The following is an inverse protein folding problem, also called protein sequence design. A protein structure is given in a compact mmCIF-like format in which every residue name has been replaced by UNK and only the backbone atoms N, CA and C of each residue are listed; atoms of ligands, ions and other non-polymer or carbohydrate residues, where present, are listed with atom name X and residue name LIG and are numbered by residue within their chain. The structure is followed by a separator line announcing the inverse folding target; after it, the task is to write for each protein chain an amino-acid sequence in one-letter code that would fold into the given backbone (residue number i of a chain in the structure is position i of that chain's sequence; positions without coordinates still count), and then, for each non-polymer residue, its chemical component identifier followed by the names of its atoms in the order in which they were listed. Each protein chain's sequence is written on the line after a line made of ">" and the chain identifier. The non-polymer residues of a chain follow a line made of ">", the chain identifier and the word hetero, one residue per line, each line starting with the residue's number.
data_IF_845985640248
#
_entry.id   IF_845985640248
#
_cell.length_a   1.000
_cell.length_b   1.000
_cell.length_c   1.000
_cell.angle_alpha   90.00
_cell.angle_beta   90.00
_cell.angle_gamma   90.00
#
_symmetry.space_group_name_H-M   'P 1'
#
loop_
_entity.id
_entity.type
_entity.pdbx_description
1 polymer ?
#
# COMPACT_ATOMS: atom_id res chain seq x y z
N UNK A 1 -34.54 -48.10 19.79
CA UNK A 1 -33.65 -49.21 20.24
C UNK A 1 -32.33 -47.95 20.02
N UNK A 2 -32.04 -47.88 21.59
CA UNK A 2 -30.60 -47.19 21.21
C UNK A 2 -29.54 -48.25 21.41
N UNK A 3 -28.11 -47.49 20.27
CA UNK A 3 -27.17 -47.86 20.09
C UNK A 3 -26.12 -46.94 20.62
N UNK A 4 -25.62 -47.15 21.58
CA UNK A 4 -24.32 -45.94 22.23
C UNK A 4 -22.96 -46.88 21.98
N UNK A 5 -22.46 -46.39 21.01
CA UNK A 5 -20.76 -47.02 21.23
C UNK A 5 -19.93 -46.06 21.51
N UNK A 6 -18.93 -46.77 22.43
CA UNK A 6 -17.70 -46.23 23.36
C UNK A 6 -16.85 -45.81 22.75
N UNK A 7 -16.14 -44.27 23.42
CA UNK A 7 -15.63 -43.54 22.49
C UNK A 7 -14.18 -43.86 23.80
N UNK A 8 -12.87 -45.33 23.37
CA UNK A 8 -12.16 -45.09 24.74
C UNK A 8 -10.92 -43.85 23.85
N UNK A 9 -10.74 -43.19 25.26
CA UNK A 9 -9.54 -42.47 24.52
C UNK A 9 -7.77 -42.65 24.97
N UNK A 10 -6.80 -42.76 24.17
CA UNK A 10 -5.71 -43.26 25.19
C UNK A 10 -4.76 -41.87 25.80
N UNK A 11 -3.93 -42.16 26.82
CA UNK A 11 -3.59 -41.29 28.06
C UNK A 11 -2.52 -40.56 27.35
N UNK A 12 -2.68 -39.72 28.18
CA UNK A 12 -1.82 -37.91 28.29
C UNK A 12 -0.47 -38.61 28.75
N UNK A 13 0.70 -38.54 28.00
CA UNK A 13 1.90 -38.90 28.95
C UNK A 13 2.47 -37.53 29.40
N UNK A 14 3.21 -36.97 30.56
CA UNK A 14 3.23 -36.04 30.65
C UNK A 14 5.07 -35.83 30.46
N UNK A 15 5.01 -34.18 30.35
CA UNK A 15 6.02 -33.74 29.71
C UNK A 15 6.56 -32.80 31.11
N UNK A 16 7.76 -33.61 31.48
CA UNK A 16 8.78 -32.87 32.21
C UNK A 16 9.23 -31.41 32.21
N UNK A 17 9.04 -30.51 32.73
CA UNK A 17 9.82 -28.92 33.20
C UNK A 17 10.79 -28.99 33.71
N UNK A 18 12.03 -29.00 33.00
CA UNK A 18 13.13 -28.57 33.24
C UNK A 18 14.21 -28.23 32.44
N UNK A 19 14.63 -26.68 32.20
CA UNK A 19 15.55 -26.59 31.62
C UNK A 19 15.22 -25.06 30.63
N UNK A 20 15.42 -23.94 31.73
CA UNK A 20 15.35 -23.06 31.27
C UNK A 20 16.85 -21.97 31.84
N UNK A 21 17.83 -21.85 31.28
CA UNK A 21 18.88 -21.05 31.73
C UNK A 21 19.32 -20.30 30.36
N UNK A 22 19.34 -19.20 30.39
CA UNK A 22 20.47 -18.32 29.92
C UNK A 22 21.37 -18.15 28.16
N UNK A 23 20.53 -17.20 27.61
CA UNK A 23 21.77 -16.83 27.03
C UNK A 23 20.98 -14.65 26.75
N UNK A 24 21.41 -14.32 27.31
CA UNK A 24 21.64 -12.78 26.93
C UNK A 24 22.78 -12.51 25.86
N UNK A 25 22.27 -11.66 24.47
CA UNK A 25 23.49 -11.08 24.51
C UNK A 25 22.65 -9.38 24.44
N UNK A 26 23.28 -8.36 24.69
CA UNK A 26 24.53 -8.05 24.79
C UNK A 26 25.03 -6.56 23.41
N UNK A 27 24.56 -5.54 24.02
CA UNK A 27 25.04 -4.16 23.37
C UNK A 27 24.85 -3.97 21.99
N UNK A 28 24.04 -2.38 22.13
CA UNK A 28 23.91 -1.79 21.05
C UNK A 28 25.07 -0.52 21.52
N UNK A 29 25.57 -0.12 20.58
CA UNK A 29 26.24 0.89 20.25
C UNK A 29 25.45 2.45 19.46
N UNK A 30 25.84 3.14 19.80
CA UNK A 30 25.13 4.41 19.10
C UNK A 30 25.88 4.77 18.22
N UNK A 31 25.78 4.87 16.95
CA UNK A 31 26.97 5.89 15.39
C UNK A 31 25.96 7.26 15.81
N UNK A 32 26.77 8.10 15.54
CA UNK A 32 27.35 9.46 15.98
C UNK A 32 26.50 10.51 14.37
N UNK A 33 25.94 11.59 15.28
CA UNK A 33 25.27 12.56 14.41
C UNK A 33 25.97 13.75 13.65
N UNK A 34 25.38 13.38 12.27
CA UNK A 34 26.02 14.51 11.12
C UNK A 34 25.85 15.82 11.18
N UNK A 35 26.40 16.73 11.33
CA UNK A 35 26.28 18.33 11.17
C UNK A 35 26.55 18.48 9.60
N UNK A 36 25.34 19.18 9.69
CA UNK A 36 25.56 19.85 8.30
C UNK A 36 26.25 21.21 8.40
N UNK A 37 27.05 21.41 7.70
CA UNK A 37 27.99 22.76 7.05
C UNK A 37 26.81 23.70 6.13
N UNK A 38 26.53 24.76 6.60
CA UNK A 38 25.91 25.93 5.39
C UNK A 38 27.53 26.39 4.98
N UNK A 39 27.50 26.70 3.94
CA UNK A 39 28.38 27.44 2.82
C UNK A 39 28.05 28.56 2.14
N UNK A 40 27.62 29.77 2.55
CA UNK A 40 26.94 30.76 1.66
C UNK A 40 28.10 31.52 0.77
N UNK A 41 27.99 32.13 -0.33
CA UNK A 41 28.96 32.57 -1.11
C UNK A 41 28.31 33.58 -2.37
N UNK A 42 28.37 34.86 -2.00
CA UNK A 42 28.07 35.79 -2.26
C UNK A 42 29.11 36.51 -3.07
N UNK A 43 28.80 36.85 -4.91
CA UNK A 43 29.69 37.55 -5.79
C UNK A 43 29.51 38.95 -5.45
N UNK A 44 30.57 39.93 -5.09
CA UNK A 44 30.82 41.52 -5.33
C UNK A 44 31.23 41.16 -6.74
N UNK A 45 30.77 42.02 -7.95
CA UNK A 45 31.36 42.12 -9.27
C UNK A 45 31.69 44.17 -8.99
N UNK A 46 32.82 44.32 -8.97
CA UNK A 46 33.30 45.90 -9.11
C UNK A 46 33.88 46.49 -11.16
N UNK A 47 33.39 47.58 -11.19
CA UNK A 47 33.59 48.12 -12.21
C UNK A 47 34.64 49.23 -12.50
N UNK A 48 35.29 49.81 -13.65
CA UNK A 48 36.57 50.17 -13.59
C UNK A 48 36.41 50.86 -15.20
N UNK A 49 36.40 52.16 -15.19
CA UNK A 49 36.01 53.46 -16.21
C UNK A 49 37.20 53.81 -16.94
N UNK A 50 37.49 54.10 -18.34
CA UNK A 50 38.50 55.38 -18.53
C UNK A 50 37.76 56.44 -19.48
N UNK A 51 38.28 57.52 -19.50
CA UNK A 51 37.97 58.77 -19.68
C UNK A 51 37.87 59.95 -21.26
N UNK A 52 37.74 60.76 -21.34
CA UNK A 52 36.63 61.45 -21.96
C UNK A 52 38.31 62.34 -23.31
N UNK A 53 37.61 61.98 -24.46
CA UNK A 53 38.30 63.80 -24.90
C UNK A 53 37.12 64.04 -26.39
N UNK A 54 36.81 65.27 -26.04
CA UNK A 54 36.37 66.04 -26.91
C UNK A 54 36.61 66.20 -28.40
N UNK A 55 36.00 66.63 -29.13
CA UNK A 55 35.95 67.72 -30.29
C UNK A 55 35.06 67.69 -31.84
N UNK A 56 34.12 68.03 -31.90
CA UNK A 56 33.41 69.00 -33.16
C UNK A 56 32.76 68.10 -34.42
N UNK A 57 31.95 68.39 -34.71
CA UNK A 57 31.35 68.46 -35.78
C UNK A 57 31.06 67.34 -37.24
N UNK A 58 29.77 67.17 -37.83
CA UNK A 58 29.46 67.67 -38.60
C UNK A 58 28.58 65.97 -39.61
N UNK A 59 27.72 65.84 -39.59
CA UNK A 59 26.61 65.20 -40.67
C UNK A 59 27.29 63.60 -40.99
N UNK A 60 26.56 62.99 -40.78
CA UNK A 60 26.01 61.90 -41.93
C UNK A 60 25.01 60.83 -41.47
N UNK A 61 24.11 60.70 -41.90
CA UNK A 61 22.87 59.58 -41.45
C UNK A 61 22.68 58.37 -42.22
N UNK A 62 23.30 57.65 -40.87
CA UNK A 62 23.06 56.32 -41.58
C UNK A 62 22.38 55.89 -40.12
N UNK A 63 20.85 55.60 -40.36
CA UNK A 63 19.93 54.64 -39.77
C UNK A 63 20.20 52.88 -39.38
N UNK A 64 21.15 53.22 -37.90
CA UNK A 64 21.54 51.59 -38.36
C UNK A 64 20.45 51.20 -37.21
N UNK A 65 19.36 50.41 -37.65
CA UNK A 65 18.14 49.46 -36.38
C UNK A 65 19.06 48.64 -36.11
N UNK A 66 19.25 48.69 -34.74
CA UNK A 66 19.75 47.91 -33.69
C UNK A 66 18.30 47.35 -33.05
N UNK A 67 17.35 46.27 -34.15
CA UNK A 67 16.68 45.17 -33.39
C UNK A 67 17.30 44.43 -32.27
N UNK A 68 17.25 45.01 -30.67
CA UNK A 68 17.33 44.18 -29.70
C UNK A 68 16.61 43.22 -29.67
N UNK A 69 17.15 41.92 -30.39
CA UNK A 69 16.28 40.69 -29.65
C UNK A 69 16.68 40.72 -28.58
N UNK A 70 15.56 41.09 -27.07
CA UNK A 70 15.74 40.48 -26.05
C UNK A 70 14.86 38.55 -26.19
N UNK A 71 16.13 38.71 -26.21
CA UNK A 71 15.95 36.33 -26.00
C UNK A 71 15.50 36.65 -24.28
N UNK A 72 14.21 37.16 -24.66
CA UNK A 72 13.23 36.57 -23.86
C UNK A 72 13.43 34.77 -23.64
N UNK A 73 14.43 33.99 -22.76
CA UNK A 73 14.52 32.50 -22.97
C UNK A 73 13.46 32.41 -21.76
N UNK A 74 12.21 32.01 -22.47
CA UNK A 74 11.23 30.89 -21.55
C UNK A 74 12.41 30.45 -20.18
N UNK A 75 12.62 31.01 -19.43
CA UNK A 75 12.44 30.43 -17.93
C UNK A 75 11.21 29.88 -17.93
N UNK A 76 11.15 28.40 -18.81
CA UNK A 76 9.97 27.36 -18.21
C UNK A 76 9.09 27.86 -16.59
N UNK A 77 8.31 28.94 -17.12
CA UNK A 77 7.49 28.80 -15.13
C UNK A 77 6.57 27.57 -15.35
N UNK A 78 7.02 27.54 -14.43
CA UNK A 78 6.11 26.04 -13.77
C UNK A 78 6.71 24.29 -14.17
N UNK A 79 7.03 23.45 -13.37
CA UNK A 79 7.32 22.27 -13.82
C UNK A 79 5.92 21.75 -14.33
N UNK A 80 5.57 21.36 -15.07
CA UNK A 80 4.03 20.59 -15.21
C UNK A 80 3.75 19.34 -14.47
N UNK A 81 4.40 19.08 -13.71
CA UNK A 81 4.40 18.18 -12.51
C UNK A 81 3.60 18.69 -11.80
N UNK A 82 1.82 17.72 -11.65
CA UNK A 82 0.87 17.75 -10.85
C UNK A 82 1.72 18.15 -9.58
N UNK A 83 1.29 18.63 -8.44
CA UNK A 83 1.75 18.24 -7.22
C UNK A 83 0.75 17.90 -6.30
N UNK A 84 -0.55 18.08 -6.99
CA UNK A 84 -1.56 17.32 -6.43
C UNK A 84 -1.62 15.87 -5.84
N UNK A 85 -2.33 15.75 -4.97
CA UNK A 85 -2.81 14.50 -4.48
C UNK A 85 -4.31 14.26 -4.59
N UNK A 86 -4.84 13.15 -5.57
CA UNK A 86 -6.37 13.01 -5.09
C UNK A 86 -7.09 12.93 -4.02
N UNK A 87 -8.61 14.12 -3.86
CA UNK A 87 -8.77 14.32 -2.43
C UNK A 87 -9.32 12.60 -1.77
N UNK A 88 -9.36 12.61 -0.71
CA UNK A 88 -9.45 11.92 0.76
C UNK A 88 -10.38 12.27 0.79
N UNK A 89 -11.34 11.04 1.82
CA UNK A 89 -12.40 10.88 2.70
C UNK A 89 -11.99 10.11 3.95
N UNK A 90 -12.89 9.90 4.93
CA UNK A 90 -12.38 9.10 5.87
C UNK A 90 -13.74 8.35 6.45
N UNK A 91 -13.02 6.84 6.64
CA UNK A 91 -14.05 5.69 7.21
C UNK A 91 -13.70 4.83 8.03
N UNK A 92 -14.80 4.31 9.23
CA UNK A 92 -14.07 2.79 9.71
C UNK A 92 -14.23 2.04 8.92
N UNK A 93 -14.67 1.83 7.71
CA UNK A 93 -14.64 0.53 6.85
C UNK A 93 -13.99 1.11 5.43
N UNK A 94 -13.70 0.46 4.62
CA UNK A 94 -12.54 0.70 3.73
C UNK A 94 -13.19 -0.91 2.44
N UNK A 95 -13.60 -0.69 1.06
CA UNK A 95 -13.14 -1.79 0.29
C UNK A 95 -11.64 -1.82 -0.01
N UNK A 96 -10.99 -2.77 -0.85
CA UNK A 96 -9.76 -2.73 -1.32
C UNK A 96 -10.08 -3.04 -2.77
N UNK A 97 -9.83 -2.11 -3.79
CA UNK A 97 -9.67 -2.12 -5.26
C UNK A 97 -8.83 -2.36 -5.79
N UNK A 98 -8.67 -3.15 -6.76
CA UNK A 98 -7.49 -3.69 -7.40
C UNK A 98 -7.55 -2.58 -8.64
N UNK A 99 -5.77 -1.88 -8.67
CA UNK A 99 -4.91 -1.40 -9.66
C UNK A 99 -3.84 -1.59 -10.09
N UNK A 100 -4.42 -2.61 -11.28
CA UNK A 100 -3.26 -2.92 -12.00
C UNK A 100 -2.44 -1.91 -12.57
N UNK A 101 -0.95 -2.58 -12.19
CA UNK A 101 0.29 -1.25 -12.25
C UNK A 101 1.05 -1.43 -13.31
N UNK A 102 0.72 -3.13 -14.46
CA UNK A 102 1.11 -2.41 -15.53
C UNK A 102 -0.05 -3.59 -16.60
N UNK A 103 -1.16 -2.30 -17.15
CA UNK A 103 -2.29 -3.30 -17.80
C UNK A 103 -1.29 -3.86 -19.17
N UNK A 104 -0.20 -4.10 -19.63
CA UNK A 104 -0.07 -5.06 -20.76
C UNK A 104 -0.20 -6.33 -20.00
N UNK A 105 0.01 -6.67 -18.89
CA UNK A 105 0.35 -7.71 -18.21
C UNK A 105 -1.35 -8.52 -17.54
N UNK A 106 -2.26 -7.34 -17.46
CA UNK A 106 -3.76 -7.66 -17.68
C UNK A 106 -4.84 -8.95 -17.77
N UNK A 107 -5.47 -9.84 -16.60
CA UNK A 107 -6.03 -10.47 -16.90
C UNK A 107 -7.00 -10.26 -18.19
N UNK A 108 -7.79 -11.14 -18.89
CA UNK A 108 -9.06 -11.06 -19.39
C UNK A 108 -10.20 -12.13 -19.02
N UNK A 109 -11.04 -11.50 -18.74
CA UNK A 109 -11.01 -10.41 -18.43
C UNK A 109 -10.31 -9.45 -17.41
N UNK A 110 -10.45 -7.93 -17.48
CA UNK A 110 -9.51 -7.26 -17.00
C UNK A 110 -10.11 -7.04 -15.54
N UNK A 111 -9.02 -7.25 -14.11
CA UNK A 111 -9.15 -7.36 -12.82
C UNK A 111 -8.60 -5.58 -12.45
N UNK A 112 -8.43 -4.75 -13.02
CA UNK A 112 -8.70 -3.48 -12.75
C UNK A 112 -9.64 -2.85 -12.79
N UNK A 113 -9.60 -2.00 -11.65
CA UNK A 113 -11.00 -1.45 -10.50
C UNK A 113 -12.02 -2.72 -10.49
N UNK A 114 -11.55 -3.85 -9.82
CA UNK A 114 -12.43 -4.93 -9.21
C UNK A 114 -12.23 -4.84 -8.12
N UNK A 115 -12.74 -5.44 -7.12
CA UNK A 115 -12.93 -5.72 -5.61
C UNK A 115 -12.13 -6.85 -5.03
N UNK A 116 -11.30 -6.38 -4.10
CA UNK A 116 -10.84 -7.94 -2.94
C UNK A 116 -12.20 -8.59 -2.64
N UNK A 117 -11.85 -9.95 -2.52
CA UNK A 117 -12.77 -10.44 -1.59
C UNK A 117 -12.05 -12.05 -1.10
N UNK A 118 -12.69 -12.92 -0.60
CA UNK A 118 -12.47 -13.97 0.32
C UNK A 118 -12.92 -15.04 -0.56
N UNK A 119 -11.32 -16.09 -0.79
CA UNK A 119 -11.52 -17.52 -1.42
C UNK A 119 -12.16 -18.61 -0.14
N UNK A 120 -12.75 -19.23 0.06
CA UNK A 120 -13.38 -19.69 1.62
C UNK A 120 -12.65 -21.28 0.72
N UNK A 121 -11.19 -21.13 1.72
CA UNK A 121 -10.44 -22.65 1.63
C UNK A 121 -10.59 -23.63 2.84
N UNK A 122 -11.52 -23.22 3.86
CA UNK A 122 -11.18 -24.13 5.12
C UNK A 122 -12.45 -23.75 6.03
N UNK A 123 -12.21 -24.88 7.45
CA UNK A 123 -13.13 -24.53 8.43
C UNK A 123 -12.35 -23.15 8.96
N UNK A 124 -12.59 -21.77 9.25
CA UNK A 124 -11.50 -20.69 9.81
C UNK A 124 -10.83 -20.33 9.00
N UNK A 125 -10.74 -20.67 7.66
CA UNK A 125 -9.71 -20.55 6.87
C UNK A 125 -10.27 -19.63 4.96
N UNK A 126 -9.63 -18.74 4.61
CA UNK A 126 -9.70 -18.26 3.50
C UNK A 126 -8.47 -17.42 3.02
N UNK A 127 -8.32 -17.39 1.75
CA UNK A 127 -7.41 -16.50 0.63
C UNK A 127 -7.97 -15.39 0.81
N UNK A 128 -7.32 -14.18 0.73
CA UNK A 128 -7.23 -13.03 -0.58
C UNK A 128 -7.49 -13.53 -1.59
N UNK A 129 -8.72 -13.19 -2.74
CA UNK A 129 -8.92 -13.25 -4.09
C UNK A 129 -9.74 -12.07 -4.87
N UNK A 130 -9.74 -12.12 -5.94
CA UNK A 130 -10.42 -11.54 -6.74
C UNK A 130 -11.78 -12.08 -7.26
N UNK A 131 -12.67 -11.65 -6.64
CA UNK A 131 -14.12 -12.13 -7.64
C UNK A 131 -14.94 -11.45 -7.92
N UNK A 132 -16.32 -12.10 -8.70
CA UNK A 132 -17.25 -10.90 -9.20
C UNK A 132 -18.40 -10.34 -8.51
N UNK A 133 -17.92 -9.93 -6.87
CA UNK A 133 -19.12 -9.63 -5.95
C UNK A 133 -18.60 -7.69 -6.36
N UNK A 134 -19.36 -7.32 -7.70
CA UNK A 134 -19.25 -5.93 -8.20
C UNK A 134 -20.49 -5.54 -7.14
N UNK A 135 -21.36 -6.09 -6.48
CA UNK A 135 -22.49 -5.62 -5.95
C UNK A 135 -22.39 -5.57 -4.12
N UNK A 136 -21.42 -7.32 -4.03
CA UNK A 136 -21.34 -6.92 -2.74
C UNK A 136 -19.52 -6.94 -2.04
N UNK A 137 -18.80 -6.39 -2.58
CA UNK A 137 -17.51 -5.86 -2.23
C UNK A 137 -17.23 -6.38 -0.39
N UNK A 138 -16.14 -7.03 -0.16
CA UNK A 138 -15.57 -6.93 1.23
C UNK A 138 -15.14 -6.07 1.71
N UNK A 139 -16.37 -5.48 2.96
CA UNK A 139 -15.83 -4.43 3.98
C UNK A 139 -14.40 -5.20 4.75
N UNK A 140 -13.86 -4.16 4.91
CA UNK A 140 -12.55 -3.93 5.71
C UNK A 140 -12.41 -3.03 7.04
N UNK A 141 -11.27 -3.58 8.39
CA UNK A 141 -11.63 -1.90 9.13
C UNK A 141 -9.92 -2.89 9.46
N UNK A 142 -9.59 -1.17 9.71
CA UNK A 142 -8.05 -1.32 10.58
C UNK A 142 -8.54 -1.36 12.41
N UNK A 143 -8.25 -2.43 12.73
CA UNK A 143 -8.29 -3.03 14.25
C UNK A 143 -6.77 -1.85 14.95
N UNK A 144 -6.99 -1.15 15.65
CA UNK A 144 -6.18 -0.55 16.64
C UNK A 144 -6.26 0.70 16.88
N UNK A 145 -5.59 1.23 18.08
CA UNK A 145 -5.60 2.99 18.62
C UNK A 145 -4.62 3.87 17.74
N UNK A 146 -5.14 4.93 17.25
CA UNK A 146 -4.14 6.25 16.65
C UNK A 146 -2.95 5.39 16.39
N UNK A 147 -2.09 5.57 17.69
CA UNK A 147 -0.85 4.80 18.15
C UNK A 147 0.10 3.58 17.66
N UNK A 148 -1.16 2.99 17.36
CA UNK A 148 -1.02 1.25 16.56
C UNK A 148 -1.03 1.38 15.46
N UNK A 149 -1.65 2.32 14.80
CA UNK A 149 -2.59 2.05 13.12
C UNK A 149 -0.38 3.41 12.84
N UNK A 150 -0.25 4.36 13.16
CA UNK A 150 0.97 5.07 13.25
C UNK A 150 2.17 4.31 13.25
N UNK A 151 2.34 3.41 14.17
CA UNK A 151 3.57 2.65 14.37
C UNK A 151 3.58 1.15 13.71
N UNK A 152 2.61 0.80 12.49
CA UNK A 152 2.21 -0.39 11.47
C UNK A 152 2.04 -1.44 12.66
N UNK A 153 1.21 -1.23 13.55
CA UNK A 153 0.94 -2.36 14.53
C UNK A 153 -0.53 -2.61 15.19
N UNK A 154 -1.35 -2.19 14.13
CA UNK A 154 -2.77 -2.42 14.08
C UNK A 154 -2.59 -3.36 13.18
N UNK A 155 -4.20 -3.92 13.38
CA UNK A 155 -4.53 -5.38 11.82
C UNK A 155 -5.67 -5.02 11.28
N UNK A 156 -5.52 -5.35 9.98
CA UNK A 156 -6.69 -5.48 8.82
C UNK A 156 -7.59 -6.68 8.98
N UNK A 157 -9.00 -6.16 9.41
CA UNK A 157 -9.72 -7.08 9.78
C UNK A 157 -11.02 -7.29 8.76
N UNK A 158 -11.60 -8.13 8.44
CA UNK A 158 -12.93 -7.96 8.00
C UNK A 158 -14.36 -8.62 9.21
N UNK A 159 -15.30 -8.91 8.87
CA UNK A 159 -16.27 -9.72 9.44
C UNK A 159 -16.93 -10.66 8.30
N UNK A 160 -16.90 -11.78 8.88
CA UNK A 160 -17.45 -12.82 8.54
C UNK A 160 -18.45 -13.81 9.05
N UNK A 161 -18.95 -15.00 8.41
CA UNK A 161 -19.78 -15.77 9.32
C UNK A 161 -20.92 -15.12 9.90
N UNK A 162 -22.02 -16.20 10.44
CA UNK A 162 -22.93 -15.93 11.09
C UNK A 162 -23.23 -16.94 12.68
N UNK A 163 -22.91 -16.79 13.95
CA UNK A 163 -22.49 -14.58 13.71
C UNK A 163 -21.43 -14.20 13.62
N UNK A 164 -21.43 -12.60 13.41
CA UNK A 164 -20.38 -12.34 12.69
C UNK A 164 -18.63 -12.20 13.64
N UNK A 165 -17.79 -12.53 12.56
CA UNK A 165 -16.77 -12.64 13.64
C UNK A 165 -15.58 -12.14 12.72
N UNK A 166 -14.52 -11.95 13.48
CA UNK A 166 -13.30 -10.76 13.26
C UNK A 166 -12.57 -12.10 12.14
N UNK A 167 -12.52 -12.00 11.16
CA UNK A 167 -11.27 -12.08 9.57
C UNK A 167 -10.34 -11.63 9.70
N UNK A 168 -9.15 -11.81 10.48
CA UNK A 168 -7.81 -10.98 10.02
C UNK A 168 -6.69 -11.53 8.63
N UNK A 169 -6.47 -10.47 8.26
CA UNK A 169 -5.60 -10.70 6.87
C UNK A 169 -4.20 -10.87 7.74
N UNK A 170 -3.31 -11.49 6.80
CA UNK A 170 -1.87 -11.75 7.42
C UNK A 170 -1.10 -12.49 5.64
N UNK A 171 0.25 -12.31 5.78
CA UNK A 171 0.78 -12.42 4.64
C UNK A 171 1.63 -13.81 5.14
N UNK A 172 1.53 -15.59 4.35
CA UNK A 172 2.22 -16.09 4.76
C UNK A 172 2.82 -16.63 3.83
N UNK A 173 4.45 -17.02 4.00
CA UNK A 173 5.02 -17.32 3.08
C UNK A 173 5.14 -18.92 1.96
N UNK A 174 5.23 -18.67 1.25
CA UNK A 174 4.90 -19.93 0.57
C UNK A 174 5.23 -20.52 0.71
N UNK A 175 5.64 -22.42 0.44
CA UNK A 175 6.02 -23.09 1.28
C UNK A 175 7.74 -23.37 0.21
N UNK A 176 8.47 -23.49 0.75
CA UNK A 176 10.09 -23.37 -0.10
C UNK A 176 10.19 -22.11 -1.13
N UNK A 177 9.48 -21.36 -0.28
CA UNK A 177 10.20 -19.64 -1.44
C UNK A 177 9.81 -19.07 -0.16
N UNK A 178 11.33 -17.90 -0.68
CA UNK A 178 11.44 -16.59 0.17
C UNK A 178 11.02 -15.13 -0.75
N UNK A 179 10.37 -15.42 -1.70
CA UNK A 179 9.87 -14.28 -2.52
C UNK A 179 8.12 -14.17 -2.12
N UNK A 180 7.27 -15.26 -2.67
CA UNK A 180 5.83 -14.76 -2.25
C UNK A 180 5.48 -15.43 -1.42
N UNK A 181 4.38 -14.60 -1.01
CA UNK A 181 3.38 -14.42 0.61
C UNK A 181 2.16 -14.31 0.03
N UNK A 182 1.48 -15.86 0.30
CA UNK A 182 -0.16 -15.91 0.07
C UNK A 182 -0.63 -14.75 0.68
N UNK A 183 -1.63 -14.14 0.51
CA UNK A 183 -2.53 -13.32 1.73
C UNK A 183 -3.65 -14.32 1.79
N UNK A 184 -3.50 -14.23 3.23
CA UNK A 184 -4.66 -14.87 3.92
C UNK A 184 -5.84 -14.24 4.71
N UNK A 185 -6.72 -14.49 4.76
CA UNK A 185 -7.85 -14.33 5.81
C UNK A 185 -8.71 -14.92 6.38
N UNK A 186 -8.09 -15.12 6.98
CA UNK A 186 -8.45 -16.28 8.32
C UNK A 186 -8.97 -15.69 9.33
N UNK A 187 -10.08 -16.64 10.19
CA UNK A 187 -10.93 -16.36 11.42
C UNK A 187 -9.58 -15.83 12.50
N UNK A 188 -9.74 -15.00 13.37
CA UNK A 188 -8.90 -14.10 14.10
C UNK A 188 -8.43 -12.80 14.37
N UNK A 189 -7.30 -13.02 14.44
CA UNK A 189 -7.00 -11.66 14.78
C UNK A 189 -5.76 -10.56 13.47
N UNK A 190 -5.66 -11.08 13.03
CA UNK A 190 -4.73 -11.11 11.36
C UNK A 190 -3.30 -11.00 11.86
N UNK A 191 -2.46 -10.26 11.21
CA UNK A 191 -1.14 -9.83 11.83
C UNK A 191 -0.83 -8.39 11.24
N UNK A 192 0.25 -8.47 12.12
CA UNK A 192 0.73 -6.75 11.87
C UNK A 192 1.68 -6.55 10.83
N UNK A 193 1.75 -5.26 10.59
CA UNK A 193 2.79 -5.20 9.57
C UNK A 193 1.82 -5.27 7.95
N UNK A 194 0.88 -5.26 8.15
CA UNK A 194 -0.15 -5.09 6.84
C UNK A 194 -0.94 -4.05 7.44
N UNK A 195 -2.00 -3.55 6.50
CA UNK A 195 -2.19 -2.35 6.71
C UNK A 195 -2.81 -1.50 5.84
N UNK A 196 -3.03 0.34 6.27
CA UNK A 196 -3.35 1.46 4.83
C UNK A 196 -2.13 2.29 4.92
N UNK A 197 -1.35 2.76 3.71
CA UNK A 197 -0.60 4.04 4.08
C UNK A 197 -0.97 4.98 5.53
N UNK A 198 0.22 5.53 5.73
CA UNK A 198 0.31 6.78 6.89
C UNK A 198 0.40 7.82 6.27
N UNK A 199 0.28 8.94 7.10
CA UNK A 199 0.39 10.29 6.62
C UNK A 199 1.58 10.98 5.90
N UNK A 200 2.42 10.17 6.14
CA UNK A 200 3.98 10.89 5.19
C UNK A 200 4.31 9.97 3.68
N UNK A 201 3.11 9.16 3.18
CA UNK A 201 2.70 8.69 2.16
C UNK A 201 1.60 9.60 1.52
N UNK A 202 1.61 9.97 0.07
CA UNK A 202 0.87 10.89 -0.43
C UNK A 202 -0.94 10.08 -0.77
N UNK A 203 -0.54 8.72 -0.98
CA UNK A 203 -1.83 7.34 -1.58
C UNK A 203 -2.03 6.77 -0.36
N UNK A 204 -3.58 6.68 -0.41
CA UNK A 204 -4.25 5.46 0.32
C UNK A 204 -4.30 3.90 -0.20
N UNK A 205 -3.36 3.15 0.04
CA UNK A 205 -3.44 1.82 -0.31
C UNK A 205 -2.45 0.89 0.59
N UNK A 206 -2.94 -0.52 0.48
CA UNK A 206 -2.53 -1.39 1.31
C UNK A 206 -0.87 -1.42 1.19
N UNK A 207 -0.03 -1.30 2.23
CA UNK A 207 1.21 -2.18 1.98
C UNK A 207 1.59 -3.35 3.35
N UNK A 208 2.52 -4.07 3.11
CA UNK A 208 3.64 -3.49 2.24
C UNK A 208 3.53 -3.56 0.84
N UNK A 209 4.49 -2.47 0.06
CA UNK A 209 3.99 -2.99 -1.46
C UNK A 209 3.91 -4.39 -2.04
N UNK A 210 4.22 -4.53 -3.39
CA UNK A 210 4.56 -5.36 -4.33
C UNK A 210 3.38 -6.22 -4.39
N UNK A 211 1.77 -6.34 -4.28
CA UNK A 211 0.96 -6.91 -4.65
C UNK A 211 0.97 -7.15 -5.96
N UNK A 212 0.44 -8.51 -6.04
CA UNK A 212 0.00 -9.24 -7.73
C UNK A 212 -0.91 -10.09 -7.09
N UNK A 213 -1.94 -10.14 -8.69
CA UNK A 213 -3.05 -11.25 -8.25
C UNK A 213 -2.36 -12.36 -9.57
N UNK A 214 -2.38 -13.59 -8.68
CA UNK A 214 -2.00 -14.84 -9.34
C UNK A 214 -3.26 -15.85 -9.86
N UNK A 215 -2.88 -16.39 -11.31
CA UNK A 215 -3.82 -17.21 -11.42
C UNK A 215 -3.34 -18.57 -10.77
N UNK A 216 -3.98 -19.37 -9.92
CA UNK A 216 -3.41 -20.26 -9.26
C UNK A 216 -4.49 -21.54 -9.12
N UNK A 217 -4.20 -22.63 -9.23
CA UNK A 217 -5.30 -23.82 -8.44
C UNK A 217 -5.12 -23.91 -6.98
N UNK A 218 -6.59 -23.90 -6.39
CA UNK A 218 -6.72 -24.39 -5.06
C UNK A 218 -7.46 -25.28 -5.02
N UNK A 219 -6.59 -26.39 -3.88
CA UNK A 219 -6.77 -27.66 -3.49
C UNK A 219 -8.21 -28.12 -3.01
N UNK A 220 -8.68 -26.67 -1.78
CA UNK A 220 -9.85 -26.84 -1.44
C UNK A 220 -11.15 -27.15 -2.81
N UNK A 221 -11.10 -26.64 -3.85
CA UNK A 221 -11.52 -26.64 -5.14
C UNK A 221 -11.45 -27.49 -6.38
N UNK A 222 -10.79 -28.40 -5.19
CA UNK A 222 -10.15 -29.66 -6.66
C UNK A 222 -9.15 -29.10 -7.42
N UNK A 223 -8.59 -28.76 -7.31
CA UNK A 223 -7.38 -27.39 -8.02
C UNK A 223 -8.48 -26.24 -9.16
N UNK A 224 -9.30 -26.36 -8.95
CA UNK A 224 -10.05 -25.14 -10.10
C UNK A 224 -9.06 -24.05 -9.62
N UNK A 225 -8.88 -23.01 -10.73
CA UNK A 225 -7.79 -22.11 -10.58
C UNK A 225 -8.87 -20.85 -10.33
N UNK A 226 -8.43 -20.10 -9.35
CA UNK A 226 -8.72 -18.61 -8.59
C UNK A 226 -7.88 -18.04 -8.96
N UNK A 227 -8.12 -16.50 -9.13
CA UNK A 227 -7.02 -15.55 -8.96
C UNK A 227 -7.00 -14.71 -7.34
N UNK A 228 -5.48 -15.26 -6.97
CA UNK A 228 -5.20 -15.28 -5.33
C UNK A 228 -4.46 -13.89 -5.48
N UNK A 229 -4.34 -13.39 -4.39
CA UNK A 229 -3.49 -12.36 -4.10
C UNK A 229 -2.30 -12.78 -3.27
N UNK A 230 -1.10 -12.65 -3.65
CA UNK A 230 0.13 -12.65 -3.05
C UNK A 230 0.59 -10.94 -2.93
N UNK A 231 1.81 -11.44 -2.21
CA UNK A 231 3.03 -10.30 -2.23
C UNK A 231 4.00 -10.54 -2.46
N UNK A 232 4.90 -9.96 -2.91
CA UNK A 232 6.44 -10.65 -3.44
C UNK A 232 7.52 -9.84 -2.97
N UNK A 233 8.25 -10.41 -1.75
CA UNK A 233 9.30 -9.42 -1.67
C UNK A 233 10.03 -9.53 -2.47
N UNK A 234 10.35 -8.48 -3.31
CA UNK A 234 11.01 -8.57 -4.65
C UNK A 234 12.84 -8.31 -4.01
N UNK A 235 12.87 -7.23 -2.89
CA UNK A 235 14.86 -6.76 -2.63
C UNK A 235 14.32 -5.42 -3.49
N UNK A 236 15.70 -5.61 -4.20
CA UNK A 236 16.04 -4.87 -5.33
C UNK A 236 15.66 -5.27 -6.90
N UNK A 237 14.60 -5.91 -6.74
CA UNK A 237 14.25 -6.46 -8.25
C UNK A 237 13.18 -5.82 -8.51
N UNK A 238 12.63 -5.44 -9.32
CA UNK A 238 11.62 -4.46 -9.89
C UNK A 238 10.57 -5.46 -10.25
N UNK A 239 9.37 -5.37 -10.75
CA UNK A 239 7.92 -5.61 -11.07
C UNK A 239 8.10 -7.07 -12.31
N UNK A 240 9.29 -7.13 -12.66
CA UNK A 240 9.42 -7.54 -13.96
C UNK A 240 9.97 -9.02 -13.61
N UNK A 241 9.99 -9.42 -12.09
CA UNK A 241 10.43 -10.50 -11.21
C UNK A 241 9.08 -11.24 -10.52
N UNK A 242 8.06 -11.05 -10.72
CA UNK A 242 6.85 -11.17 -10.58
C UNK A 242 6.38 -12.16 -11.94
N UNK A 243 5.85 -13.71 -11.49
CA UNK A 243 5.92 -14.64 -12.71
C UNK A 243 4.57 -13.87 -13.92
N UNK A 244 5.20 -14.26 -14.85
CA UNK A 244 3.99 -14.29 -15.56
C UNK A 244 2.46 -14.77 -15.31
N UNK A 245 2.33 -15.80 -14.95
CA UNK A 245 0.58 -15.83 -14.23
C UNK A 245 -0.07 -14.95 -13.44
N UNK A 246 1.21 -13.79 -12.75
CA UNK A 246 0.50 -13.26 -11.70
C UNK A 246 0.86 -11.71 -12.77
N UNK A 247 -0.48 -10.42 -12.03
CA UNK A 247 -0.52 -9.11 -12.63
C UNK A 247 -0.16 -8.53 -11.51
N UNK A 248 1.08 -7.69 -11.52
CA UNK A 248 1.39 -6.77 -10.24
C UNK A 248 0.28 -5.75 -10.46
N UNK A 249 -0.22 -5.50 -9.03
CA UNK A 249 -1.67 -4.40 -8.51
C UNK A 249 -0.83 -3.89 -7.28
N UNK A 250 -1.31 -2.86 -7.29
CA UNK A 250 -1.78 -1.88 -6.35
C UNK A 250 -3.15 -1.92 -5.73
N UNK A 251 -3.45 -1.94 -4.26
CA UNK A 251 -4.64 -2.28 -3.73
C UNK A 251 -4.84 -0.97 -2.90
N UNK A 252 -5.61 0.19 -3.91
CA UNK A 252 -6.05 1.39 -3.12
C UNK A 252 -7.34 0.90 -2.14
N UNK A 253 -7.50 1.68 -1.20
CA UNK A 253 -8.82 2.23 -0.30
C UNK A 253 -9.70 2.69 -0.46
N UNK A 254 -11.11 2.28 -1.21
CA UNK A 254 -12.27 3.12 -1.13
C UNK A 254 -13.25 3.04 0.19
N UNK A 255 -13.37 4.25 0.27
CA UNK A 255 -14.33 4.06 1.83
C UNK A 255 -15.89 3.34 1.48
N UNK A 256 -16.03 2.50 2.73
CA UNK A 256 -17.17 2.09 3.10
C UNK A 256 -17.88 1.99 4.51
N UNK A 257 -19.33 2.01 4.30
CA UNK A 257 -20.05 1.77 5.65
C UNK A 257 -19.35 0.29 6.14
N UNK A 258 -18.66 0.69 7.81
CA UNK A 258 -18.76 -0.53 8.30
C UNK A 258 -20.20 -1.18 9.11
N UNK A 259 -20.41 -1.61 8.58
CA UNK A 259 -21.64 -3.04 9.54
C UNK A 259 -22.00 -3.08 10.68
N UNK A 260 -22.92 -2.84 11.20
CA UNK A 260 -23.18 -2.66 12.63
C UNK A 260 -22.89 -3.90 13.27
N UNK A 261 -22.34 -4.40 14.26
CA UNK A 261 -22.36 -5.90 14.92
C UNK A 261 -23.70 -6.55 15.37
N UNK A 262 -24.38 -7.27 15.01
CA UNK A 262 -25.83 -7.79 15.94
C UNK A 262 -25.88 -7.57 17.37
N UNK A 263 -26.77 -7.11 18.48
CA UNK A 263 -26.65 -7.36 19.44
C UNK A 263 -26.44 -8.56 19.95
N UNK A 264 -25.41 -8.66 21.25
CA UNK A 264 -24.51 -9.95 21.70
C UNK A 264 -23.96 -10.23 21.28
N UNK A 265 -22.91 -9.87 20.28
CA UNK A 265 -21.89 -10.23 19.91
C UNK A 265 -20.93 -10.18 20.54
N UNK A 266 -20.01 -11.20 20.45
CA UNK A 266 -18.80 -11.29 21.56
C UNK A 266 -17.69 -10.44 20.95
N UNK A 267 -17.74 -9.92 19.92
CA UNK A 267 -16.61 -8.84 19.21
C UNK A 267 -17.40 -7.78 19.22
N UNK A 268 -16.78 -6.70 19.04
CA UNK A 268 -17.16 -5.36 19.16
C UNK A 268 -15.86 -4.64 17.62
N UNK A 269 -16.40 -3.34 17.94
CA UNK A 269 -15.65 -2.31 16.65
C UNK A 269 -15.46 -1.22 17.18
N UNK A 270 -15.26 -1.32 18.60
CA UNK A 270 -14.77 -0.27 19.31
C UNK A 270 -13.43 0.44 19.30
N UNK A 271 -12.56 0.10 18.66
CA UNK A 271 -11.18 0.40 18.28
C UNK A 271 -11.17 -0.31 16.37
N UNK A 272 -12.07 0.19 16.28
CA UNK A 272 -12.15 0.38 14.32
C UNK A 272 -11.59 1.53 14.14
N UNK A 273 -10.77 2.04 13.52
CA UNK A 273 -9.95 2.85 13.42
C UNK A 273 -10.50 4.20 12.11
N UNK A 274 -11.19 5.69 11.96
CA UNK A 274 -11.33 5.85 11.38
C UNK A 274 -10.11 6.23 10.32
N UNK A 275 -9.56 5.24 8.90
CA UNK A 275 -8.75 5.98 8.17
C UNK A 275 -8.95 7.15 6.53
N UNK A 276 -8.00 7.09 6.57
CA UNK A 276 -7.99 8.10 4.85
C UNK A 276 -8.88 6.75 4.25
N UNK A 277 -9.47 7.08 2.92
CA UNK A 277 -9.81 6.48 2.04
C UNK A 277 -10.46 7.33 0.96
N UNK A 278 -10.79 6.67 -0.46
CA UNK A 278 -10.91 7.18 -1.58
C UNK A 278 -12.31 7.46 -1.47
N UNK A 279 -13.29 8.20 -1.68
CA UNK A 279 -14.88 8.30 -2.32
C UNK A 279 -14.94 7.11 -3.35
N UNK A 280 -14.24 7.24 -4.40
CA UNK A 280 -14.35 6.34 -5.78
C UNK A 280 -13.09 5.98 -6.48
N UNK A 281 -12.52 5.04 -6.25
CA UNK A 281 -11.19 4.95 -7.08
C UNK A 281 -11.41 5.10 -7.68
N UNK A 282 -12.21 4.81 -8.89
CA UNK A 282 -13.01 4.03 -10.00
C UNK A 282 -12.57 5.38 -10.78
N UNK A 283 -13.39 6.37 -10.44
CA UNK A 283 -13.75 7.88 -10.97
C UNK A 283 -12.34 8.95 -10.80
N UNK A 284 -11.00 8.02 -9.86
CA UNK A 284 -10.42 9.00 -10.03
C UNK A 284 -9.40 9.16 -11.33
N UNK A 285 -9.19 10.63 -11.93
CA UNK A 285 -8.59 10.86 -13.30
C UNK A 285 -6.95 10.90 -12.78
N UNK A 286 -6.05 9.40 -12.49
CA UNK A 286 -4.62 9.53 -11.73
C UNK A 286 -3.73 10.02 -12.85
N UNK A 287 -3.71 10.63 -13.78
CA UNK A 287 -2.97 11.37 -14.25
C UNK A 287 -3.00 12.33 -14.05
N UNK A 288 -3.41 13.02 -13.50
CA UNK A 288 -3.95 14.89 -13.33
C UNK A 288 -2.84 14.64 -11.78
N UNK A 289 -2.91 13.76 -11.30
CA UNK A 289 -1.68 13.61 -9.89
C UNK A 289 -0.23 13.33 -9.83
N UNK A 290 0.40 13.70 -8.75
CA UNK A 290 1.95 13.50 -8.80
C UNK A 290 2.06 11.94 -8.99
N UNK A 291 3.06 11.82 -10.47
CA UNK A 291 3.13 10.46 -10.27
C UNK A 291 4.35 10.04 -8.91
N UNK A 292 3.71 9.09 -8.71
CA UNK A 292 4.74 8.07 -7.83
C UNK A 292 5.82 7.33 -8.00
#
# INVERSE_FOLDING_TARGET
>A
MSDQIATTRPPVRGMDSRGLREAVPGGWDPMPSWRCIVAMATPVITTTSPPPHHHLTMYLSAIVSLASLAAASPILGSRDTPTATPPTSKSQGFQLVVNVTDLSRDFSPSIHQTYINGIHVGAGLSLLGVGSKTDHPRTFYINGTALEFHFANSTVLSDAGTPPTPWGLRLARDQGSDTPSTAHLDAGPGARGVGLTRWSVPYTFMYPETYAVCNETVPYYAGRPFLVVKQFALGLRGPEAIPGNCVPVRLFAQCAELDDLPEGSLFSHEFAYETECYEDVAAIEWPKYRPW
#
